data_IF_031883369381
#
_entry.id   IF_031883369381
#
_cell.length_a   1.000
_cell.length_b   1.000
_cell.length_c   1.000
_cell.angle_alpha   90.00
_cell.angle_beta   90.00
_cell.angle_gamma   90.00
#
_symmetry.space_group_name_H-M   'P 1'
#
loop_
_entity.id
_entity.type
_entity.pdbx_description
1 polymer ?
#
# COMPACT_ATOMS: atom_id res chain seq x y z
N UNK A 1 -4.53 18.69 -13.85
CA UNK A 1 -4.43 17.42 -13.36
C UNK A 1 -5.40 17.27 -12.63
N UNK A 2 -6.13 16.47 -13.07
CA UNK A 2 -7.27 15.53 -11.73
C UNK A 2 -7.19 14.06 -12.29
N UNK A 3 -6.53 13.85 -10.61
CA UNK A 3 -5.86 12.23 -10.63
C UNK A 3 -7.36 12.20 -9.22
N UNK A 4 -8.41 11.78 -9.69
CA UNK A 4 -9.44 10.87 -9.23
C UNK A 4 -9.22 9.97 -8.34
N UNK A 5 -8.64 9.48 -7.22
CA UNK A 5 -8.23 8.48 -6.98
C UNK A 5 -9.81 8.30 -5.95
N UNK A 6 -10.26 6.90 -5.96
CA UNK A 6 -11.51 6.55 -5.99
C UNK A 6 -12.85 5.72 -6.67
N UNK A 7 -13.73 4.55 -6.19
CA UNK A 7 -14.76 3.90 -7.04
C UNK A 7 -15.49 5.05 -7.06
N UNK A 8 -16.21 5.15 -8.57
CA UNK A 8 -17.60 5.66 -8.07
C UNK A 8 -18.64 5.34 -7.57
N UNK A 9 -19.26 6.24 -6.67
CA UNK A 9 -20.14 6.44 -5.37
C UNK A 9 -21.53 5.33 -5.20
N UNK A 10 -21.72 4.29 -5.89
CA UNK A 10 -23.08 4.09 -6.14
C UNK A 10 -23.62 2.82 -4.60
N UNK A 11 -22.92 2.58 -3.77
CA UNK A 11 -23.18 1.72 -2.21
C UNK A 11 -23.05 2.72 -1.43
N UNK A 12 -23.81 2.66 -0.47
CA UNK A 12 -24.08 4.11 0.71
C UNK A 12 -23.20 3.38 1.91
N UNK A 13 -22.17 4.59 2.49
CA UNK A 13 -21.44 4.38 3.56
C UNK A 13 -20.35 3.51 4.23
N UNK A 14 -20.09 2.62 3.53
CA UNK A 14 -19.03 1.67 4.21
C UNK A 14 -18.06 2.54 4.03
N UNK A 15 -17.68 3.57 4.40
CA UNK A 15 -16.50 4.25 4.67
C UNK A 15 -15.29 4.61 3.76
N UNK A 16 -14.00 4.51 4.02
CA UNK A 16 -12.56 4.55 3.14
C UNK A 16 -11.86 3.92 4.03
N UNK A 17 -10.70 3.07 2.96
CA UNK A 17 -9.49 3.12 3.68
C UNK A 17 -8.48 3.82 3.12
N UNK A 18 -7.62 4.61 3.58
CA UNK A 18 -6.97 5.57 3.37
C UNK A 18 -5.42 4.83 3.22
N UNK A 19 -4.80 4.51 2.58
CA UNK A 19 -3.18 3.74 2.34
C UNK A 19 -1.96 4.24 1.44
N UNK A 20 -0.81 4.46 2.59
CA UNK A 20 0.28 5.05 1.79
C UNK A 20 1.25 3.74 2.41
N UNK A 21 1.92 3.41 1.14
CA UNK A 21 2.93 2.63 0.79
C UNK A 21 4.36 2.92 0.52
N UNK A 22 5.81 2.56 1.13
CA UNK A 22 6.53 3.21 1.10
C UNK A 22 7.84 2.10 0.11
N UNK A 23 8.24 2.23 -0.61
CA UNK A 23 8.93 1.29 -1.30
C UNK A 23 10.44 1.15 -1.51
N UNK A 24 11.19 -0.34 -1.55
CA UNK A 24 12.94 0.01 -1.45
C UNK A 24 13.43 0.57 -3.41
N UNK A 25 12.44 1.05 -4.13
CA UNK A 25 12.18 1.28 -5.31
C UNK A 25 11.24 1.29 -6.66
N UNK A 26 11.72 1.92 -7.25
CA UNK A 26 10.00 1.95 -8.41
C UNK A 26 10.03 0.51 -9.67
N UNK A 27 10.89 -0.51 -9.68
CA UNK A 27 11.29 -1.25 -10.55
C UNK A 27 10.44 -2.32 -9.69
N UNK A 28 9.23 -2.68 -10.73
CA UNK A 28 8.41 -3.59 -10.49
C UNK A 28 9.25 -4.93 -10.46
N UNK A 29 8.91 -6.12 -9.16
CA UNK A 29 9.44 -7.45 -9.65
C UNK A 29 10.55 -7.73 -8.62
N UNK A 30 11.34 -6.33 -8.43
CA UNK A 30 12.76 -6.08 -7.79
C UNK A 30 12.77 -5.21 -6.48
N UNK A 31 11.84 -4.40 -6.48
CA UNK A 31 11.27 -3.54 -5.27
C UNK A 31 10.90 -4.33 -4.56
N UNK A 32 10.57 -3.70 -2.92
CA UNK A 32 9.98 -4.42 -1.98
C UNK A 32 9.38 -3.30 -0.90
N UNK A 33 7.72 -3.34 -0.72
CA UNK A 33 7.55 -2.65 0.30
C UNK A 33 8.54 -3.01 1.53
N UNK A 34 8.63 -1.45 1.97
CA UNK A 34 8.98 -1.16 3.39
C UNK A 34 8.20 -0.98 4.75
N UNK A 35 7.34 -0.21 4.35
CA UNK A 35 6.41 0.24 5.01
C UNK A 35 4.72 0.42 3.97
N UNK A 36 3.78 0.22 5.74
CA UNK A 36 2.65 0.48 5.06
C UNK A 36 1.79 0.99 6.26
N UNK A 37 1.03 1.88 6.03
CA UNK A 37 0.11 3.00 6.89
C UNK A 37 -1.14 3.43 6.22
N UNK A 38 -2.17 2.42 7.13
CA UNK A 38 -3.39 2.06 7.01
C UNK A 38 -3.87 3.45 8.15
N UNK A 39 -5.21 4.29 7.49
CA UNK A 39 -6.51 4.47 8.18
C UNK A 39 -7.49 3.92 7.62
N UNK A 40 -8.39 3.13 8.60
CA UNK A 40 -9.67 3.29 7.86
C UNK A 40 -10.59 4.18 8.56
N UNK A 41 -11.47 5.06 7.82
CA UNK A 41 -12.02 5.65 8.44
C UNK A 41 -13.72 5.66 7.92
N UNK A 42 -14.71 6.28 8.99
CA UNK A 42 -16.39 6.04 8.27
C UNK A 42 -16.34 7.27 6.84
N UNK A 43 -17.89 7.44 6.97
CA UNK A 43 -18.43 7.90 5.84
C UNK A 43 -18.31 9.41 5.67
N UNK A 44 -17.94 9.91 7.31
CA UNK A 44 -17.40 11.73 7.39
C UNK A 44 -16.11 11.48 7.36
N UNK A 45 -15.10 11.00 6.89
CA UNK A 45 -13.53 10.81 6.93
C UNK A 45 -12.67 10.89 8.43
N UNK A 46 -13.68 10.49 9.54
CA UNK A 46 -13.07 10.28 10.65
C UNK A 46 -12.33 8.98 10.99
N UNK A 47 -11.05 9.31 11.40
CA UNK A 47 -10.35 7.53 11.87
C UNK A 47 -10.95 6.90 12.62
N UNK A 48 -11.31 5.89 12.18
CA UNK A 48 -11.96 4.53 13.17
C UNK A 48 -10.70 3.70 13.53
N UNK A 49 -10.03 3.43 12.65
CA UNK A 49 -8.88 2.62 12.90
C UNK A 49 -7.63 3.07 12.38
N UNK A 50 -6.24 2.96 13.03
CA UNK A 50 -4.88 2.75 12.53
C UNK A 50 -4.02 1.61 12.32
N UNK A 51 -3.42 1.66 11.64
CA UNK A 51 -2.18 0.08 11.21
C UNK A 51 -0.75 0.96 10.71
N UNK A 52 0.13 1.49 11.59
CA UNK A 52 1.06 1.61 10.98
C UNK A 52 2.33 -0.02 10.95
N UNK A 53 2.52 0.10 10.15
CA UNK A 53 4.16 -1.67 10.25
C UNK A 53 4.96 -1.12 9.06
N UNK A 54 6.04 -0.95 10.13
CA UNK A 54 7.56 -1.11 9.12
C UNK A 54 7.82 -2.92 8.90
N UNK A 55 7.67 -3.09 7.54
CA UNK A 55 7.87 -4.53 7.28
C UNK A 55 9.54 -4.51 7.09
N UNK A 56 9.73 -5.96 7.83
CA UNK A 56 11.28 -6.33 7.36
C UNK A 56 11.27 -7.42 5.61
N UNK A 57 11.20 -6.54 4.87
CA UNK A 57 11.09 -7.28 3.30
C UNK A 57 12.33 -8.62 3.22
N UNK A 58 13.12 -8.79 4.14
CA UNK A 58 14.22 -9.80 4.46
C UNK A 58 15.07 -10.12 2.89
N UNK A 59 15.90 -10.59 2.58
CA UNK A 59 16.88 -10.79 1.85
C UNK A 59 16.17 -11.81 0.66
N UNK A 60 15.24 -11.51 -0.39
CA UNK A 60 15.01 -12.89 -1.09
C UNK A 60 16.45 -12.80 -2.31
N UNK A 61 17.25 -14.02 -2.39
CA UNK A 61 18.18 -14.38 -3.51
C UNK A 61 17.46 -14.02 -4.70
N UNK A 62 18.05 -13.24 -5.62
CA UNK A 62 17.60 -13.11 -6.81
C UNK A 62 17.37 -14.75 -7.46
N UNK A 63 17.15 -15.22 -7.98
CA UNK A 63 17.11 -16.64 -9.11
C UNK A 63 18.74 -16.46 -9.52
N UNK A 64 19.54 -17.71 -8.67
CA UNK A 64 20.88 -18.13 -9.36
C UNK A 64 20.53 -18.11 -10.22
N UNK A 65 21.31 -17.14 -11.71
CA UNK A 65 21.82 -17.57 -12.82
C UNK A 65 23.16 -18.60 -12.49
N UNK A 66 22.99 -19.85 -12.57
CA UNK A 66 24.14 -20.67 -13.19
C UNK A 66 23.95 -20.30 -14.43
N UNK A 67 25.17 -19.76 -14.91
CA UNK A 67 25.92 -19.94 -15.84
C UNK A 67 27.10 -19.31 -15.83
N UNK A 68 28.14 -20.26 -16.00
CA UNK A 68 29.61 -20.65 -15.98
C UNK A 68 30.16 -21.07 -15.16
#
# INVERSE_FOLDING_TARGET
>A
MSHTWGRPASHPSEGWAVIDVETSGFRPGQARIISIAVLGLDADGRVEQSLVSLLNPGWIRGPLTSTG
#
